data_IF_270763509579
#
_entry.id   IF_270763509579
#
_cell.length_a   1.000
_cell.length_b   1.000
_cell.length_c   1.000
_cell.angle_alpha   90.00
_cell.angle_beta   90.00
_cell.angle_gamma   90.00
#
_symmetry.space_group_name_H-M   'P 1'
#
loop_
_entity.id
_entity.type
_entity.pdbx_description
1 polymer ?
#
# COMPACT_ATOMS: atom_id res chain seq x y z
N UNK A 1 18.88 5.89 10.06
CA UNK A 1 18.25 6.23 9.39
C UNK A 1 18.12 6.84 8.33
N UNK A 2 17.93 7.12 6.96
CA UNK A 2 18.59 7.31 5.49
C UNK A 2 17.45 8.53 5.37
N UNK A 3 17.65 9.31 4.95
CA UNK A 3 16.71 10.78 4.10
C UNK A 3 15.66 9.95 3.19
N UNK A 4 16.01 8.78 2.64
CA UNK A 4 14.94 8.31 1.40
C UNK A 4 13.84 7.66 2.12
N UNK A 5 13.86 7.19 3.11
CA UNK A 5 12.90 6.58 4.05
C UNK A 5 11.81 7.60 4.13
N UNK A 6 12.52 8.61 4.52
CA UNK A 6 11.31 10.19 5.14
C UNK A 6 10.67 10.63 3.79
N UNK A 7 10.84 10.83 3.01
CA UNK A 7 10.47 11.25 1.56
C UNK A 7 9.42 10.03 1.16
N UNK A 8 9.49 9.01 1.59
CA UNK A 8 8.53 7.88 1.10
C UNK A 8 6.84 7.88 2.42
N UNK A 9 7.76 8.08 3.37
CA UNK A 9 7.19 8.17 4.20
C UNK A 9 5.69 9.28 4.32
N UNK A 10 6.28 10.69 3.70
CA UNK A 10 5.45 11.07 3.38
C UNK A 10 4.64 11.56 2.07
N UNK A 11 5.28 10.79 1.07
CA UNK A 11 3.91 10.48 0.11
C UNK A 11 3.46 9.25 0.08
N UNK A 12 3.45 8.70 1.15
CA UNK A 12 2.60 7.02 1.81
C UNK A 12 1.86 7.46 2.77
N UNK A 13 1.55 8.76 3.28
CA UNK A 13 0.53 9.50 4.41
C UNK A 13 -0.01 10.51 3.37
N UNK A 14 0.25 11.03 2.18
CA UNK A 14 -0.76 11.93 1.61
C UNK A 14 -1.80 11.30 0.85
N UNK A 15 -1.30 9.95 0.39
CA UNK A 15 -2.36 9.43 -0.39
C UNK A 15 -3.12 8.40 0.60
N UNK A 16 -2.59 7.65 1.61
CA UNK A 16 -3.69 7.65 3.02
C UNK A 16 -4.67 8.33 2.92
N UNK A 17 -3.76 9.89 3.60
CA UNK A 17 -5.14 10.84 3.57
C UNK A 17 -6.40 10.98 2.61
N UNK A 18 -5.59 10.73 1.23
CA UNK A 18 -6.49 11.04 0.17
C UNK A 18 -7.70 9.62 0.10
N UNK A 19 -7.09 8.86 0.67
CA UNK A 19 -7.97 7.29 0.53
C UNK A 19 -8.89 7.36 1.63
N UNK A 20 -8.57 7.63 2.81
CA UNK A 20 -9.47 8.41 3.94
C UNK A 20 -10.94 9.35 3.62
N UNK A 21 -10.42 9.87 2.74
CA UNK A 21 -11.20 11.03 2.00
C UNK A 21 -12.28 10.08 1.05
N UNK A 22 -11.71 9.29 0.63
CA UNK A 22 -12.29 8.87 -0.47
C UNK A 22 -13.48 7.69 0.27
N UNK A 23 -12.98 7.09 1.50
CA UNK A 23 -13.86 6.16 2.28
C UNK A 23 -15.16 6.70 2.94
N UNK A 24 -14.40 7.85 3.13
CA UNK A 24 -15.92 8.83 4.18
C UNK A 24 -16.92 9.17 2.95
N UNK A 25 -16.25 9.71 1.62
CA UNK A 25 -17.09 10.04 0.38
C UNK A 25 -18.21 8.99 -0.27
N UNK A 26 -17.63 7.41 0.43
CA UNK A 26 -18.45 6.60 -0.26
C UNK A 26 -19.79 6.22 1.38
N UNK A 27 -19.37 6.54 2.60
CA UNK A 27 -20.11 6.78 3.40
C UNK A 27 -21.26 7.32 3.36
N UNK A 28 -21.20 8.83 2.90
CA UNK A 28 -22.05 9.36 2.70
C UNK A 28 -23.06 9.22 1.52
N UNK A 29 -22.31 8.62 0.37
CA UNK A 29 -22.96 7.96 -0.61
C UNK A 29 -23.91 7.06 -0.46
N UNK A 30 -23.75 6.16 0.58
CA UNK A 30 -24.59 5.07 1.35
C UNK A 30 -25.76 5.74 2.17
N UNK A 31 -25.34 6.73 3.06
CA UNK A 31 -26.10 7.56 3.88
C UNK A 31 -27.34 8.31 2.51
N UNK A 32 -26.89 8.93 1.79
CA UNK A 32 -27.57 9.83 0.88
C UNK A 32 -28.40 8.55 -0.32
N UNK A 33 -28.45 7.64 -0.11
CA UNK A 33 -29.22 6.51 -0.53
C UNK A 33 -28.60 6.78 -2.26
N UNK A 34 -27.61 6.63 -2.69
CA UNK A 34 -26.83 6.54 -4.26
C UNK A 34 -26.83 5.36 -4.89
N UNK A 35 -26.93 5.55 -6.13
CA UNK A 35 -26.79 4.27 -6.86
C UNK A 35 -25.41 3.10 -6.60
N UNK A 36 -25.83 2.08 -6.65
CA UNK A 36 -25.20 1.20 -6.35
C UNK A 36 -24.00 1.30 -7.13
N UNK A 37 -24.05 1.02 -8.56
CA UNK A 37 -23.07 0.88 -9.42
C UNK A 37 -22.09 2.44 -9.57
N UNK A 38 -22.43 3.37 -8.75
CA UNK A 38 -21.65 4.70 -8.17
C UNK A 38 -20.87 4.17 -7.41
N UNK A 39 -21.23 3.80 -6.42
CA UNK A 39 -20.78 3.20 -4.93
C UNK A 39 -19.55 2.27 -5.60
N UNK A 40 -19.93 1.02 -6.06
CA UNK A 40 -19.25 -0.05 -6.53
C UNK A 40 -17.95 0.71 -7.07
N UNK A 41 -18.20 1.67 -8.00
CA UNK A 41 -17.05 2.47 -9.10
C UNK A 41 -16.32 2.87 -7.63
N UNK A 42 -16.69 3.68 -7.04
CA UNK A 42 -15.78 4.59 -6.45
C UNK A 42 -14.74 3.09 -4.87
N UNK A 43 -15.80 2.10 -4.38
CA UNK A 43 -14.95 1.32 -3.89
C UNK A 43 -14.16 0.47 -4.95
N UNK A 44 -13.99 0.69 -6.06
CA UNK A 44 -13.07 -0.52 -7.17
C UNK A 44 -11.47 1.13 -7.38
N UNK A 45 -12.14 2.63 -7.01
CA UNK A 45 -10.66 3.20 -7.01
C UNK A 45 -10.35 3.47 -5.90
N UNK A 46 -10.88 2.94 -4.35
CA UNK A 46 -10.22 3.13 -3.43
C UNK A 46 -9.07 1.34 -3.14
N UNK A 47 -10.19 0.59 -3.46
CA UNK A 47 -9.08 -0.83 -3.80
C UNK A 47 -8.06 -0.50 -4.68
N UNK A 48 -7.98 -0.24 -6.35
CA UNK A 48 -6.76 0.29 -6.85
C UNK A 48 -5.47 1.93 -6.22
N UNK A 49 -6.64 2.49 -5.53
CA UNK A 49 -5.44 3.55 -4.42
C UNK A 49 -4.94 2.62 -3.27
N UNK A 50 -5.89 1.78 -2.29
CA UNK A 50 -4.64 0.73 -1.40
C UNK A 50 -3.67 0.23 -2.09
N UNK A 51 -3.94 -0.65 -3.18
CA UNK A 51 -2.64 -1.71 -3.52
C UNK A 51 -1.63 -0.69 -4.21
N UNK A 52 -1.88 0.52 -4.77
CA UNK A 52 -0.53 1.26 -5.34
C UNK A 52 0.36 1.07 -3.90
N UNK A 53 -0.37 2.15 -2.88
CA UNK A 53 0.46 2.30 -1.52
C UNK A 53 0.87 1.04 -0.78
N UNK A 54 0.18 -0.21 -1.31
CA UNK A 54 0.50 -1.22 -0.29
C UNK A 54 1.90 -1.62 -1.19
N UNK A 55 2.09 -1.57 -2.57
CA UNK A 55 2.97 -2.23 -2.93
C UNK A 55 4.21 -1.16 -2.78
N UNK A 56 4.05 0.20 -2.79
CA UNK A 56 5.20 1.10 -2.16
C UNK A 56 5.29 0.68 -1.10
N UNK A 57 4.88 0.77 -0.30
CA UNK A 57 5.24 0.04 1.44
C UNK A 57 5.90 -0.98 1.53
N UNK A 58 5.97 -2.25 0.42
CA UNK A 58 6.25 -3.48 0.24
C UNK A 58 8.13 -3.31 -0.19
N UNK A 59 7.73 -2.34 -1.49
CA UNK A 59 8.64 -2.12 -2.12
C UNK A 59 10.41 -1.76 -1.00
N UNK A 60 9.92 -1.05 -0.27
CA UNK A 60 10.72 -0.35 0.77
C UNK A 60 11.16 -1.17 1.93
N UNK A 61 10.25 -2.39 2.17
CA UNK A 61 10.42 -3.23 3.26
C UNK A 61 11.21 -4.59 2.45
N UNK A 62 10.89 -4.75 1.08
CA UNK A 62 12.22 -5.46 0.51
C UNK A 62 13.25 -4.69 0.62
N UNK A 63 13.32 -3.51 -0.10
CA UNK A 63 15.25 -3.09 -0.41
C UNK A 63 15.48 -3.00 1.23
N UNK A 64 15.13 -3.07 2.49
CA UNK A 64 15.69 -2.80 3.93
C UNK A 64 15.94 -4.03 3.45
N UNK A 65 14.79 -4.97 3.66
CA UNK A 65 15.42 -6.32 4.02
C UNK A 65 16.42 -7.38 3.39
N UNK A 66 16.45 -6.59 2.06
CA UNK A 66 17.57 -7.51 1.27
C UNK A 66 18.79 -6.41 1.63
N UNK A 67 18.66 -5.03 1.72
CA UNK A 67 20.58 -4.78 2.33
C UNK A 67 20.90 -5.27 3.86
N UNK A 68 19.83 -5.47 4.58
CA UNK A 68 20.18 -6.18 6.06
C UNK A 68 20.45 -7.35 5.85
N UNK A 69 19.71 -8.45 4.87
CA UNK A 69 20.21 -9.52 4.62
C UNK A 69 22.19 -9.84 4.15
N UNK A 70 22.30 -9.38 3.13
CA UNK A 70 23.27 -8.70 2.71
C UNK A 70 24.73 -8.29 3.65
N UNK A 71 23.90 -7.71 4.46
CA UNK A 71 25.13 -7.08 5.26
C UNK A 71 25.54 -8.33 6.11
N UNK A 72 24.37 -9.10 6.75
CA UNK A 72 24.67 -10.34 7.65
C UNK A 72 25.29 -11.45 7.35
N UNK A 73 25.32 -11.74 5.66
CA UNK A 73 25.83 -13.13 4.91
C UNK A 73 24.51 -13.92 4.49
N UNK A 74 23.43 -13.65 4.46
CA UNK A 74 22.35 -14.04 4.76
C UNK A 74 21.35 -14.79 3.25
N UNK A 75 20.93 -15.95 3.28
CA UNK A 75 20.88 -16.44 1.86
C UNK A 75 19.43 -15.43 1.86
N UNK A 76 19.65 -14.76 0.28
CA UNK A 76 18.88 -13.80 -0.03
C UNK A 76 17.58 -14.38 -0.50
N UNK A 77 17.75 -15.53 -0.72
CA UNK A 77 16.31 -16.71 -1.47
C UNK A 77 15.06 -16.49 -0.68
N UNK A 78 15.50 -16.84 0.73
CA UNK A 78 15.05 -16.39 1.98
C UNK A 78 13.87 -15.37 2.28
N UNK A 79 14.48 -14.23 2.07
CA UNK A 79 13.89 -12.73 2.15
C UNK A 79 12.85 -12.46 0.95
N UNK A 80 13.10 -12.94 -0.23
CA UNK A 80 12.33 -13.14 -1.56
C UNK A 80 11.19 -13.89 -1.29
N UNK A 81 11.29 -14.51 -0.78
CA UNK A 81 10.18 -15.71 -0.59
C UNK A 81 8.93 -15.28 0.17
N UNK A 82 9.66 -14.60 1.54
CA UNK A 82 9.10 -13.70 2.21
C UNK A 82 7.94 -12.88 1.82
N UNK A 83 9.09 -12.05 1.04
CA UNK A 83 8.54 -10.74 0.14
C UNK A 83 7.14 -10.92 -0.94
N UNK A 84 7.56 -12.37 -1.70
CA UNK A 84 6.52 -13.00 -2.48
C UNK A 84 5.48 -13.50 -1.76
N UNK A 85 5.21 -13.98 -0.32
CA UNK A 85 4.31 -14.14 0.33
C UNK A 85 3.26 -12.85 0.57
N UNK A 86 3.64 -11.86 0.74
CA UNK A 86 3.52 -10.45 0.85
C UNK A 86 3.01 -9.63 -0.05
N UNK A 87 3.60 -9.92 -1.10
CA UNK A 87 2.58 -9.69 -3.03
C UNK A 87 1.53 -10.32 -3.26
N UNK A 88 1.74 -11.73 -2.49
CA UNK A 88 0.38 -12.32 -2.82
C UNK A 88 -0.93 -11.73 -2.44
N UNK A 89 -0.74 -10.94 -1.51
CA UNK A 89 -2.20 -10.37 -0.31
C UNK A 89 -3.05 -9.12 -1.62
N UNK A 90 -2.01 -8.78 -2.14
CA UNK A 90 -1.77 -7.76 -3.32
C UNK A 90 -2.85 -7.86 -4.79
N UNK A 91 -2.52 -9.20 -4.87
CA UNK A 91 -2.84 -10.03 -6.25
C UNK A 91 -4.05 -10.18 -6.18
#
# INVERSE_FOLDING_TARGET
>A
MTTRQHLLQGDVLQRLKKIEGQVRGVSRMIEDCRNCGEVVTQLAAIKAAVNRVGLTVLACHMAEKIEKDLQEGKDIKESLGECLVIFKKFS
#
